data_IF_702748549722
#
_entry.id   IF_702748549722
#
_cell.length_a   1.000
_cell.length_b   1.000
_cell.length_c   1.000
_cell.angle_alpha   90.00
_cell.angle_beta   90.00
_cell.angle_gamma   90.00
#
_symmetry.space_group_name_H-M   'P 1'
#
loop_
_entity.id
_entity.type
_entity.pdbx_description
1 polymer ?
#
# COMPACT_ATOMS: atom_id res chain seq x y z
N UNK A 1 5.28 -7.10 -33.67
CA UNK A 1 4.75 -7.11 -32.09
C UNK A 1 5.42 -5.89 -31.63
N UNK A 2 4.50 -4.68 -31.52
CA UNK A 2 5.00 -3.20 -31.04
C UNK A 2 5.80 -3.29 -29.37
N UNK A 3 6.53 -3.28 -29.14
CA UNK A 3 6.80 -3.11 -27.86
C UNK A 3 6.88 -1.54 -27.17
N UNK A 4 5.66 -1.55 -27.07
CA UNK A 4 4.94 0.45 -26.14
C UNK A 4 6.12 -0.22 -25.02
N UNK A 5 6.82 0.72 -24.98
CA UNK A 5 7.54 1.13 -24.01
C UNK A 5 7.05 1.88 -23.42
N UNK A 6 7.12 1.60 -21.55
CA UNK A 6 6.12 2.31 -20.70
C UNK A 6 6.99 2.86 -20.01
N UNK A 7 6.57 4.36 -20.09
CA UNK A 7 7.61 5.68 -19.52
C UNK A 7 7.06 5.63 -18.41
N UNK A 8 7.45 4.85 -17.57
CA UNK A 8 6.94 5.17 -15.78
C UNK A 8 7.13 7.00 -15.78
N UNK A 9 5.99 7.57 -15.46
CA UNK A 9 6.32 9.26 -15.07
C UNK A 9 6.69 8.84 -13.98
N UNK A 10 7.50 9.69 -13.57
CA UNK A 10 8.11 10.21 -12.06
C UNK A 10 6.63 10.14 -11.59
N UNK A 11 6.58 9.97 -10.02
CA UNK A 11 5.52 10.77 -9.41
C UNK A 11 5.75 12.53 -9.33
N UNK A 12 4.88 12.83 -9.25
CA UNK A 12 4.76 14.57 -8.75
C UNK A 12 4.77 15.12 -7.55
N UNK A 13 5.85 15.10 -7.19
CA UNK A 13 5.94 15.21 -5.73
C UNK A 13 5.55 16.90 -5.01
N UNK A 14 5.79 17.76 -5.98
CA UNK A 14 5.26 18.92 -5.97
C UNK A 14 3.47 18.86 -5.80
N UNK A 15 3.00 17.93 -6.45
CA UNK A 15 1.54 17.84 -6.83
C UNK A 15 1.00 16.88 -5.12
N UNK A 16 1.56 15.89 -4.86
CA UNK A 16 1.69 14.91 -3.05
C UNK A 16 1.73 16.05 -2.20
N UNK A 17 2.69 16.80 -2.25
CA UNK A 17 2.79 17.96 -1.15
C UNK A 17 1.65 18.91 -0.91
N UNK A 18 1.20 19.36 -2.27
CA UNK A 18 -0.03 20.20 -2.18
C UNK A 18 -1.22 19.45 -1.96
N UNK A 19 -1.18 18.92 -2.42
CA UNK A 19 -2.72 17.45 -1.55
C UNK A 19 -2.79 17.37 -0.33
N UNK A 20 -1.59 17.09 0.23
CA UNK A 20 -1.07 16.74 2.14
C UNK A 20 -1.55 18.50 2.13
N UNK A 21 -1.20 19.19 1.87
CA UNK A 21 -1.32 20.67 2.36
C UNK A 21 -3.08 20.84 2.39
N UNK A 22 -3.75 20.91 1.21
CA UNK A 22 -4.63 20.90 1.11
C UNK A 22 -5.77 20.50 1.61
N UNK A 23 -5.64 19.10 2.61
CA UNK A 23 -5.79 18.60 3.44
C UNK A 23 -5.92 19.45 4.68
N UNK A 24 -5.45 20.49 4.92
CA UNK A 24 -5.62 21.66 6.10
C UNK A 24 -6.95 22.56 6.02
N UNK A 25 -7.06 22.48 4.10
CA UNK A 25 -8.21 23.44 4.35
C UNK A 25 -9.44 23.81 5.15
N UNK A 26 -9.95 22.39 5.34
CA UNK A 26 -11.21 22.02 6.26
C UNK A 26 -11.25 22.74 8.04
N UNK A 27 -9.94 22.55 8.67
CA UNK A 27 -9.72 22.91 9.60
C UNK A 27 -9.36 24.76 9.94
N UNK A 28 -8.55 24.88 9.13
CA UNK A 28 -8.17 26.40 8.52
C UNK A 28 -9.77 27.12 8.34
N UNK A 29 -10.64 26.33 7.43
CA UNK A 29 -12.07 26.91 7.23
C UNK A 29 -12.69 26.86 8.82
N UNK A 30 -12.48 26.15 9.27
CA UNK A 30 -13.55 25.90 10.42
C UNK A 30 -13.00 26.33 11.93
N UNK A 31 -11.42 27.50 12.19
CA UNK A 31 -10.98 27.67 12.95
C UNK A 31 -11.55 29.45 12.51
N UNK A 32 -11.25 29.74 11.65
CA UNK A 32 -11.51 30.92 11.04
C UNK A 32 -12.92 31.58 10.62
N UNK A 33 -13.45 30.33 10.59
CA UNK A 33 -15.35 30.95 10.35
C UNK A 33 -16.02 31.53 11.83
N UNK A 34 -15.66 30.81 12.94
CA UNK A 34 -16.18 31.69 14.00
C UNK A 34 -15.88 32.99 14.13
N UNK A 35 -14.45 34.01 13.56
CA UNK A 35 -14.35 35.52 13.36
C UNK A 35 -15.48 35.82 12.86
N UNK A 36 -15.97 35.95 11.95
CA UNK A 36 -17.57 36.09 11.20
C UNK A 36 -18.69 36.44 11.87
N UNK A 37 -18.44 36.30 12.74
CA UNK A 37 -19.64 35.74 13.43
C UNK A 37 -21.22 35.41 13.06
N UNK A 38 -21.27 34.91 11.56
CA UNK A 38 -22.54 34.31 10.79
C UNK A 38 -23.30 33.18 11.18
N UNK A 39 -22.38 32.56 11.82
CA UNK A 39 -22.92 31.17 12.15
C UNK A 39 -22.59 30.73 13.51
N UNK A 40 -23.18 29.26 14.15
CA UNK A 40 -23.16 29.19 15.56
C UNK A 40 -22.08 27.99 15.68
N UNK A 41 -20.88 28.61 16.35
CA UNK A 41 -19.86 27.82 16.83
C UNK A 41 -19.40 26.47 16.84
N UNK A 42 -20.94 25.72 17.17
CA UNK A 42 -21.26 24.47 17.62
C UNK A 42 -20.98 23.63 15.87
N UNK A 43 -21.85 24.10 14.88
CA UNK A 43 -21.67 23.31 13.90
C UNK A 43 -19.98 23.43 13.07
N UNK A 44 -19.41 24.09 13.60
CA UNK A 44 -18.13 24.35 12.90
C UNK A 44 -16.91 22.96 14.11
N UNK A 45 -17.56 23.38 15.01
CA UNK A 45 -17.02 22.21 16.07
C UNK A 45 -17.21 20.82 15.46
N UNK A 46 -18.45 20.32 15.04
CA UNK A 46 -18.27 19.35 14.34
C UNK A 46 -18.07 18.90 13.38
N UNK A 47 -17.98 19.62 12.30
CA UNK A 47 -17.08 19.66 11.18
C UNK A 47 -15.86 19.72 10.77
N UNK A 48 -15.39 20.35 11.97
CA UNK A 48 -14.04 20.45 12.43
C UNK A 48 -13.53 18.64 12.87
N UNK A 49 -14.70 18.18 13.96
CA UNK A 49 -14.46 16.43 14.54
C UNK A 49 -14.52 15.15 13.37
N UNK A 50 -16.02 15.48 12.88
CA UNK A 50 -16.21 14.53 11.91
C UNK A 50 -15.02 14.61 10.55
N UNK A 51 -14.51 15.42 10.19
CA UNK A 51 -13.04 16.08 9.05
C UNK A 51 -12.08 15.14 9.69
N UNK A 52 -11.37 15.87 11.01
CA UNK A 52 -10.56 15.27 11.81
C UNK A 52 -10.56 13.52 11.64
N UNK A 53 -11.89 13.02 12.07
CA UNK A 53 -11.74 11.81 12.32
C UNK A 53 -12.17 10.77 10.56
N UNK A 54 -12.09 11.76 9.04
CA UNK A 54 -12.08 11.56 8.15
C UNK A 54 -10.65 10.84 7.58
N UNK A 55 -9.86 11.76 8.10
CA UNK A 55 -8.72 12.10 7.67
C UNK A 55 -7.82 10.37 8.55
N UNK A 56 -8.44 10.49 9.89
CA UNK A 56 -7.94 9.65 10.39
C UNK A 56 -8.09 8.10 10.10
N UNK A 57 -9.25 8.20 9.41
CA UNK A 57 -9.28 6.90 8.73
C UNK A 57 -8.63 6.88 7.30
N UNK A 58 -8.38 8.01 6.45
CA UNK A 58 -7.78 7.65 5.57
C UNK A 58 -6.46 7.16 5.64
N UNK A 59 -5.41 7.92 6.23
CA UNK A 59 -4.29 7.36 6.79
C UNK A 59 -4.01 5.72 7.30
N UNK A 60 -4.72 5.70 7.83
CA UNK A 60 -4.88 3.87 8.39
C UNK A 60 -5.24 2.92 6.96
N UNK A 61 -6.46 3.70 5.99
CA UNK A 61 -6.43 2.56 5.00
C UNK A 61 -5.47 2.62 4.25
N UNK A 62 -4.27 3.74 4.25
CA UNK A 62 -2.83 3.32 3.67
C UNK A 62 -2.31 2.22 3.17
N UNK A 63 -2.72 1.35 5.21
CA UNK A 63 -1.55 0.22 5.62
C UNK A 63 -2.35 -0.51 5.13
N UNK A 64 -3.61 -0.70 4.27
CA UNK A 64 -4.05 -1.77 3.68
C UNK A 64 -3.65 -1.90 2.31
N UNK A 65 -3.64 -0.84 1.20
CA UNK A 65 -3.25 -1.07 0.44
C UNK A 65 -1.65 -1.20 0.57
N UNK A 66 -0.65 -0.77 0.95
CA UNK A 66 0.57 -1.37 1.50
C UNK A 66 1.05 -2.84 1.72
N UNK A 67 -0.20 -3.40 2.52
CA UNK A 67 -0.29 -4.69 2.75
C UNK A 67 -0.57 -5.60 0.81
N UNK A 68 -1.93 -5.22 0.61
CA UNK A 68 -1.88 -5.64 -1.03
C UNK A 68 -0.65 -5.55 -1.86
N UNK A 69 0.03 -4.34 -2.21
CA UNK A 69 1.24 -4.18 -3.17
C UNK A 69 2.10 -4.75 -2.80
N UNK A 70 2.70 -5.66 -1.84
CA UNK A 70 3.67 -6.42 -1.20
C UNK A 70 3.72 -7.48 -1.44
N UNK A 71 4.28 -8.15 -2.27
CA UNK A 71 3.92 -9.39 -2.17
C UNK A 71 4.98 -10.32 -1.36
N UNK A 72 6.07 -9.84 -1.14
CA UNK A 72 6.93 -10.76 -0.26
C UNK A 72 6.58 -10.14 1.41
N UNK A 73 5.83 -9.42 1.38
CA UNK A 73 5.32 -9.39 2.79
C UNK A 73 5.08 -10.39 3.51
N UNK A 74 5.55 -11.02 4.93
CA UNK A 74 5.71 -11.96 5.87
C UNK A 74 3.98 -11.91 6.03
N UNK A 75 3.68 -13.36 6.22
CA UNK A 75 1.79 -13.66 6.79
C UNK A 75 1.46 -12.58 8.09
N UNK A 76 2.64 -12.40 8.70
CA UNK A 76 2.45 -11.80 10.59
C UNK A 76 2.50 -10.37 10.16
N UNK A 77 2.99 -10.06 9.20
CA UNK A 77 3.60 -8.58 9.34
C UNK A 77 2.16 -8.13 8.50
N UNK A 78 1.90 -8.83 7.25
CA UNK A 78 0.85 -8.61 6.62
C UNK A 78 -0.90 -8.33 7.04
N UNK A 79 -0.62 -9.07 8.52
CA UNK A 79 -1.74 -9.08 9.40
C UNK A 79 -1.55 -8.02 10.15
N UNK A 80 -1.00 -7.53 10.61
CA UNK A 80 -0.73 -6.25 11.38
C UNK A 80 -0.86 -4.70 10.77
N UNK A 81 -0.74 -5.41 9.56
CA UNK A 81 -1.00 -4.15 8.70
C UNK A 81 -2.26 -3.67 8.52
N UNK A 82 -3.35 -4.86 7.99
CA UNK A 82 -4.30 -4.71 8.13
C UNK A 82 -5.36 -4.71 9.43
N UNK A 83 -4.88 -4.87 10.31
CA UNK A 83 -5.38 -4.47 11.67
C UNK A 83 -5.46 -3.52 12.00
N UNK A 84 -3.98 -2.44 11.64
CA UNK A 84 -3.73 -1.05 11.80
C UNK A 84 -4.44 -0.05 10.83
N UNK A 85 -5.07 -1.10 9.72
CA UNK A 85 -5.58 0.04 8.72
C UNK A 85 -6.97 0.42 9.36
N UNK A 86 -7.44 -0.51 9.83
CA UNK A 86 -8.95 -0.48 10.66
C UNK A 86 -8.94 0.25 12.16
N UNK A 87 -8.44 0.16 12.57
CA UNK A 87 -7.46 1.03 14.01
C UNK A 87 -7.78 2.25 13.98
N UNK A 88 -7.23 3.15 13.19
CA UNK A 88 -7.30 4.49 12.97
C UNK A 88 -8.79 5.26 12.81
N UNK A 89 -9.49 4.66 11.84
CA UNK A 89 -11.10 4.49 11.64
C UNK A 89 -12.03 4.34 12.61
N UNK A 90 -11.67 3.25 13.23
CA UNK A 90 -12.61 3.20 14.54
C UNK A 90 -12.37 3.92 15.48
N UNK A 91 -11.07 4.39 15.88
CA UNK A 91 -10.64 5.42 16.90
C UNK A 91 -11.69 6.89 16.39
N UNK A 92 -11.26 7.09 15.15
CA UNK A 92 -12.25 8.13 14.46
C UNK A 92 -13.92 8.36 14.75
N UNK A 93 -14.22 7.15 14.48
CA UNK A 93 -15.48 7.05 14.61
C UNK A 93 -15.83 7.21 15.94
N UNK A 94 -15.65 6.07 16.72
CA UNK A 94 -15.56 6.25 18.32
C UNK A 94 -15.56 7.59 18.81
N UNK A 95 -14.74 8.87 18.90
CA UNK A 95 -14.71 10.23 19.00
C UNK A 95 -15.76 10.85 18.65
N UNK A 96 -16.73 10.90 17.71
CA UNK A 96 -17.65 11.41 17.11
C UNK A 96 -18.72 11.57 18.29
N UNK A 97 -19.14 10.32 19.24
CA UNK A 97 -19.79 10.29 19.69
C UNK A 97 -19.65 10.87 21.18
N UNK A 98 -18.66 11.42 21.46
CA UNK A 98 -18.27 11.82 23.23
C UNK A 98 -18.06 13.53 22.66
N UNK A 99 -17.95 13.80 24.09
CA UNK A 99 -18.07 15.64 24.14
C UNK A 99 -17.22 15.98 23.31
N UNK A 100 -16.80 17.71 22.80
CA UNK A 100 -15.66 17.97 22.02
C UNK A 100 -14.43 17.87 22.43
N UNK A 101 -14.08 18.03 23.65
CA UNK A 101 -13.14 18.28 23.94
C UNK A 101 -12.31 16.87 24.25
N UNK A 102 -13.07 15.52 24.58
CA UNK A 102 -12.96 14.22 24.80
C UNK A 102 -12.56 13.80 23.01
N UNK A 103 -13.95 14.12 22.54
CA UNK A 103 -13.55 14.18 20.84
C UNK A 103 -11.88 14.39 20.64
N UNK A 104 -11.79 15.79 20.41
CA UNK A 104 -10.58 16.48 19.92
C UNK A 104 -9.11 15.88 20.86
N UNK A 105 -9.39 15.25 22.12
CA UNK A 105 -8.20 14.39 22.59
C UNK A 105 -7.91 13.32 22.32
N UNK A 106 -8.74 12.68 22.21
CA UNK A 106 -8.98 11.43 21.52
C UNK A 106 -8.00 11.15 19.93
N UNK A 107 -9.02 12.12 19.25
CA UNK A 107 -8.37 12.40 17.50
C UNK A 107 -7.12 12.44 17.52
N UNK A 108 -6.71 13.52 18.80
CA UNK A 108 -5.15 13.81 18.81
C UNK A 108 -4.13 12.92 18.93
N UNK A 109 -4.67 12.07 20.13
CA UNK A 109 -3.68 10.88 20.67
C UNK A 109 -4.06 9.68 19.22
N UNK A 110 -4.91 9.51 18.45
CA UNK A 110 -5.12 9.07 17.50
C UNK A 110 -4.02 9.39 16.12
N UNK A 111 -3.74 10.57 16.00
CA UNK A 111 -3.00 11.23 15.36
C UNK A 111 -1.60 10.69 15.55
N UNK A 112 -0.99 10.79 16.83
CA UNK A 112 -0.07 10.70 17.83
C UNK A 112 0.67 9.50 17.61
N UNK A 113 -0.75 8.66 17.98
CA UNK A 113 -0.62 7.08 18.26
C UNK A 113 -0.18 6.33 16.42
N UNK A 114 -0.85 6.81 15.78
CA UNK A 114 -0.68 6.72 14.13
C UNK A 114 0.72 7.06 13.46
N UNK A 115 1.18 8.08 14.23
CA UNK A 115 2.34 8.86 13.48
C UNK A 115 3.63 7.87 14.16
N UNK A 116 3.67 7.72 15.33
CA UNK A 116 4.02 6.79 15.96
C UNK A 116 4.51 5.57 14.93
N UNK A 117 3.50 4.90 14.74
CA UNK A 117 3.50 3.44 14.13
C UNK A 117 4.22 3.51 13.07
N UNK A 118 3.54 4.83 11.94
CA UNK A 118 4.01 5.12 10.76
C UNK A 118 6.06 5.40 11.17
N UNK A 119 6.41 5.36 11.83
CA UNK A 119 7.94 5.67 12.00
C UNK A 119 8.36 4.48 12.76
N UNK A 120 7.58 3.65 13.30
CA UNK A 120 7.96 2.26 13.41
C UNK A 120 8.46 1.30 12.71
N UNK A 121 7.36 1.19 11.50
CA UNK A 121 7.40 0.84 10.45
C UNK A 121 8.36 1.14 8.88
N UNK A 122 8.59 2.42 9.05
CA UNK A 122 9.82 3.27 8.55
C UNK A 122 10.91 2.22 8.47
N UNK A 123 11.21 1.87 10.02
CA UNK A 123 12.49 1.88 10.69
C UNK A 123 12.97 0.11 10.30
N UNK A 124 11.95 -0.69 10.12
CA UNK A 124 11.88 -2.20 9.95
C UNK A 124 11.84 -2.71 8.51
N UNK A 125 11.19 -1.83 7.56
CA UNK A 125 11.17 -2.55 6.27
C UNK A 125 11.91 -0.92 5.30
N UNK A 126 12.32 -1.12 4.87
CA UNK A 126 12.75 -0.65 3.16
C UNK A 126 11.58 -0.52 2.67
N UNK A 127 10.26 -0.12 2.89
CA UNK A 127 9.54 0.06 1.81
C UNK A 127 9.86 1.38 1.68
N UNK A 128 10.93 1.87 0.54
CA UNK A 128 11.24 2.88 0.10
C UNK A 128 10.36 3.25 -1.24
N UNK A 129 9.16 2.58 -1.55
CA UNK A 129 8.51 2.75 -2.80
C UNK A 129 7.61 3.77 -2.32
N UNK A 130 7.75 4.73 -0.80
CA UNK A 130 6.85 5.85 -1.18
C UNK A 130 7.61 6.95 -0.84
N UNK A 131 8.93 6.97 -0.22
CA UNK A 131 9.42 8.01 0.38
C UNK A 131 10.76 8.41 -0.51
N UNK A 132 11.13 7.73 -1.11
CA UNK A 132 12.45 8.12 -2.16
C UNK A 132 12.61 7.87 -3.38
N UNK A 133 11.94 8.84 -3.83
CA UNK A 133 12.04 8.78 -5.59
C UNK A 133 13.42 9.04 -6.16
N UNK A 134 14.38 9.37 -5.26
CA UNK A 134 15.83 9.15 -5.26
C UNK A 134 16.87 8.35 -5.37
N UNK A 135 16.52 7.13 -4.24
CA UNK A 135 17.45 5.83 -4.29
C UNK A 135 16.80 4.86 -5.58
N UNK A 136 15.99 5.64 -6.07
CA UNK A 136 15.68 4.04 -7.46
C UNK A 136 16.38 4.39 -8.07
N UNK A 137 17.28 5.76 -8.32
CA UNK A 137 18.07 5.74 -9.79
C UNK A 137 19.88 5.49 -9.23
N UNK A 138 19.66 5.26 -8.60
CA UNK A 138 21.27 5.24 -7.73
C UNK A 138 21.60 3.30 -7.98
N UNK A 139 20.98 2.39 -7.95
CA UNK A 139 21.63 0.87 -7.42
C UNK A 139 21.05 0.11 -8.65
N UNK A 140 20.75 0.44 -10.13
CA UNK A 140 20.18 -0.90 -10.74
C UNK A 140 21.72 -1.28 -11.68
N UNK A 141 22.66 -1.19 -10.74
CA UNK A 141 23.93 -2.08 -11.29
C UNK A 141 24.25 -3.32 -10.57
N UNK A 142 23.49 -4.03 -10.77
CA UNK A 142 23.82 -5.52 -10.63
C UNK A 142 23.02 -6.76 -10.48
N UNK A 143 21.71 -6.82 -10.18
CA UNK A 143 20.77 -7.55 -10.21
C UNK A 143 19.91 -8.04 -11.58
N UNK A 144 20.52 -9.20 -12.19
CA UNK A 144 20.07 -9.96 -13.21
C UNK A 144 18.72 -10.93 -12.38
N UNK A 145 17.98 -10.48 -12.14
CA UNK A 145 16.74 -11.17 -12.17
C UNK A 145 16.62 -12.42 -13.54
N UNK A 146 16.87 -13.44 -13.12
CA UNK A 146 16.38 -14.53 -13.70
C UNK A 146 15.26 -14.24 -14.31
N UNK A 147 14.53 -14.21 -15.61
CA UNK A 147 13.37 -14.05 -15.98
C UNK A 147 12.25 -15.07 -16.48
N UNK A 148 11.08 -15.15 -15.75
CA UNK A 148 10.39 -16.54 -15.41
C UNK A 148 10.47 -17.21 -16.87
N UNK A 149 10.65 -17.06 -18.13
CA UNK A 149 11.61 -17.51 -19.04
C UNK A 149 12.50 -17.92 -19.60
N UNK A 150 13.27 -17.67 -19.15
CA UNK A 150 14.37 -18.12 -19.14
C UNK A 150 15.34 -19.47 -18.28
N UNK A 151 14.19 -20.03 -17.58
CA UNK A 151 14.16 -21.46 -17.14
C UNK A 151 14.01 -22.37 -18.71
N UNK A 152 13.02 -22.19 -19.17
CA UNK A 152 12.12 -22.84 -20.45
C UNK A 152 13.42 -22.75 -21.73
N UNK A 153 14.33 -21.75 -21.83
CA UNK A 153 15.75 -21.74 -22.17
C UNK A 153 16.62 -22.65 -22.34
N UNK A 154 16.87 -23.16 -20.85
CA UNK A 154 17.84 -23.79 -20.83
C UNK A 154 17.77 -25.55 -20.56
N UNK A 155 17.13 -25.87 -21.35
CA UNK A 155 16.53 -27.11 -21.87
C UNK A 155 15.81 -27.63 -22.89
N UNK A 156 17.03 -28.08 -23.86
CA UNK A 156 17.51 -28.42 -25.08
C UNK A 156 16.60 -29.95 -24.82
N UNK A 157 16.36 -30.48 -25.75
CA UNK A 157 15.59 -31.73 -25.84
C UNK A 157 16.50 -32.57 -25.02
N UNK A 158 15.99 -33.30 -23.87
CA UNK A 158 17.30 -34.71 -23.41
C UNK A 158 16.62 -35.51 -24.81
N UNK A 159 18.12 -36.04 -25.38
CA UNK A 159 17.88 -36.82 -26.61
C UNK A 159 17.35 -38.37 -25.76
N UNK A 160 16.13 -38.51 -26.89
CA UNK A 160 15.61 -39.08 -27.04
C UNK A 160 16.09 -40.65 -27.36
N UNK A 161 17.17 -41.50 -26.49
CA UNK A 161 17.31 -42.93 -27.38
C UNK A 161 16.28 -43.52 -28.08
N UNK A 162 17.28 -43.63 -29.46
CA UNK A 162 16.36 -44.70 -30.55
C UNK A 162 16.29 -45.94 -29.92
N UNK A 163 17.25 -46.44 -29.03
CA UNK A 163 16.69 -48.24 -28.72
C UNK A 163 16.13 -48.35 -27.76
N UNK A 164 15.22 -47.66 -27.25
CA UNK A 164 14.13 -47.72 -26.51
C UNK A 164 12.38 -48.04 -27.02
N UNK A 165 12.14 -47.34 -28.53
CA UNK A 165 11.04 -47.47 -29.23
C UNK A 165 10.72 -48.91 -29.85
N UNK A 166 11.48 -49.86 -29.65
CA UNK A 166 11.49 -50.97 -30.56
C UNK A 166 11.06 -52.00 -29.69
N UNK A 167 11.11 -51.71 -28.35
CA UNK A 167 10.85 -53.22 -27.39
C UNK A 167 9.08 -52.84 -27.27
N UNK A 168 8.48 -51.77 -27.05
CA UNK A 168 7.21 -51.07 -27.18
C UNK A 168 6.40 -51.53 -28.30
N UNK A 169 6.80 -51.85 -29.64
CA UNK A 169 5.94 -52.18 -31.13
C UNK A 169 5.88 -53.73 -30.79
N UNK A 170 6.46 -54.23 -29.95
CA UNK A 170 6.43 -55.93 -29.88
C UNK A 170 5.72 -56.18 -29.25
N UNK A 171 5.31 -55.19 -27.71
CA UNK A 171 4.29 -56.35 -27.24
C UNK A 171 2.85 -55.21 -27.08
N UNK A 172 2.67 -54.71 -27.88
CA UNK A 172 1.75 -54.29 -28.44
C UNK A 172 0.72 -54.75 -29.44
N UNK A 173 1.78 -55.71 -30.24
CA UNK A 173 1.07 -56.39 -31.56
C UNK A 173 0.69 -57.49 -31.03
N UNK A 174 0.66 -58.37 -29.64
CA UNK A 174 0.70 -59.92 -29.05
C UNK A 174 -0.90 -59.33 -28.16
N UNK A 175 -1.82 -58.74 -28.42
CA UNK A 175 -3.03 -59.18 -27.23
C UNK A 175 -3.87 -58.41 -28.47
N UNK A 176 -3.94 -58.27 -29.67
CA UNK A 176 -5.37 -57.98 -30.27
C UNK A 176 -5.38 -59.65 -31.39
N UNK A 177 -4.54 -60.70 -31.16
CA UNK A 177 -5.09 -61.80 -31.86
C UNK A 177 -6.37 -62.87 -30.95
#
# INVERSE_FOLDING_TARGET
MNMQHQSTTSPNLKLIYALGLAGLIPFLVSIAAPITGLYPQTEWLEIRLSYGATILSFVGAIHWGIAMSQPEMSRKDRNIFFIWSVMPALIGWYSLGLKPVEASTILALGFILHLIQDYRLQRKSSYAILVLPTAYATNYRGYYMPHPWTIYLTKGPASINPQRSEHLAIVTNQLIC
#
